data_IF_445085008736
#
_entry.id   IF_445085008736
#
_cell.length_a   1.000
_cell.length_b   1.000
_cell.length_c   1.000
_cell.angle_alpha   90.00
_cell.angle_beta   90.00
_cell.angle_gamma   90.00
#
_symmetry.space_group_name_H-M   'P 1'
#
loop_
_entity.id
_entity.type
_entity.pdbx_description
1 polymer ?
#
# COMPACT_ATOMS: atom_id res chain seq x y z
N UNK A 1 23.58 -29.74 -30.07
CA UNK A 1 24.16 -28.73 -29.24
C UNK A 1 24.52 -27.62 -29.80
N UNK A 2 23.82 -26.99 -30.16
CA UNK A 2 24.20 -25.05 -30.51
C UNK A 2 24.81 -24.69 -28.95
N UNK A 3 25.80 -24.40 -29.16
CA UNK A 3 26.70 -23.88 -27.85
C UNK A 3 25.87 -22.31 -27.79
N UNK A 4 25.07 -22.03 -26.79
CA UNK A 4 24.62 -20.54 -26.57
C UNK A 4 25.90 -20.14 -26.21
N UNK A 5 26.30 -18.91 -27.41
CA UNK A 5 27.00 -18.03 -27.02
C UNK A 5 26.50 -16.95 -26.19
N UNK A 6 27.36 -16.94 -24.28
CA UNK A 6 26.73 -16.23 -22.87
C UNK A 6 27.60 -14.81 -23.26
N UNK A 7 26.92 -13.89 -23.52
CA UNK A 7 27.90 -12.96 -23.54
C UNK A 7 28.23 -12.28 -21.48
N UNK A 8 30.28 -12.73 -21.72
CA UNK A 8 30.60 -12.58 -20.32
C UNK A 8 29.91 -11.75 -19.46
N UNK A 9 29.58 -9.99 -19.92
CA UNK A 9 29.31 -9.13 -19.75
C UNK A 9 27.79 -8.86 -18.74
N UNK A 10 26.75 -9.99 -18.88
CA UNK A 10 25.77 -10.25 -18.37
C UNK A 10 25.71 -11.25 -17.52
N UNK A 11 26.48 -11.64 -17.17
CA UNK A 11 26.68 -12.69 -15.63
C UNK A 11 26.36 -12.30 -14.86
N UNK A 12 25.49 -12.18 -13.95
CA UNK A 12 25.18 -11.97 -12.70
C UNK A 12 25.71 -12.91 -12.08
N UNK A 13 26.28 -12.44 -10.60
CA UNK A 13 26.23 -13.00 -9.06
C UNK A 13 25.54 -13.29 -8.48
N UNK A 14 25.28 -14.57 -8.39
CA UNK A 14 24.15 -14.76 -7.28
C UNK A 14 24.08 -14.40 -5.75
N UNK A 15 22.78 -13.74 -5.20
CA UNK A 15 22.75 -13.34 -4.25
C UNK A 15 23.09 -14.00 -3.28
N UNK A 16 22.48 -15.00 -2.96
CA UNK A 16 22.17 -16.06 -1.79
C UNK A 16 20.43 -15.92 -1.76
N UNK A 17 20.08 -14.92 -2.67
CA UNK A 17 18.55 -14.94 -1.72
C UNK A 17 17.70 -15.53 -3.27
N UNK A 18 16.30 -15.55 -2.40
CA UNK A 18 15.07 -15.97 -3.39
C UNK A 18 14.03 -14.86 -3.53
N UNK A 19 13.47 -14.60 -4.22
CA UNK A 19 12.23 -13.71 -4.47
C UNK A 19 11.15 -14.67 -3.97
N UNK A 20 10.03 -13.38 -4.01
CA UNK A 20 8.27 -14.43 -3.46
C UNK A 20 8.11 -15.50 -4.15
N UNK A 21 8.65 -15.90 -5.19
CA UNK A 21 7.81 -17.24 -6.15
C UNK A 21 9.08 -18.10 -5.70
N UNK A 22 10.26 -18.01 -5.25
CA UNK A 22 11.04 -19.04 -4.84
C UNK A 22 12.50 -19.06 -6.17
N UNK A 23 12.26 -17.76 -6.94
CA UNK A 23 13.41 -17.88 -7.93
C UNK A 23 14.86 -17.15 -7.19
N UNK A 24 15.90 -17.70 -7.78
CA UNK A 24 16.76 -17.30 -7.09
C UNK A 24 17.32 -15.80 -7.54
N UNK A 25 17.94 -14.65 -6.77
CA UNK A 25 18.17 -13.56 -7.33
C UNK A 25 19.39 -13.27 -7.49
N UNK A 26 20.00 -12.60 -8.55
CA UNK A 26 21.13 -12.29 -9.27
C UNK A 26 21.94 -10.93 -9.21
N UNK A 27 23.08 -10.42 -9.36
CA UNK A 27 23.31 -9.29 -9.77
C UNK A 27 22.26 -8.41 -11.08
N UNK A 28 22.53 -7.28 -10.62
CA UNK A 28 21.18 -6.96 -11.90
C UNK A 28 19.88 -7.25 -12.48
N UNK A 29 19.50 -8.18 -11.45
CA UNK A 29 18.37 -8.16 -11.40
C UNK A 29 17.26 -6.80 -11.23
N UNK A 30 16.14 -7.19 -11.76
CA UNK A 30 15.21 -5.88 -11.55
C UNK A 30 13.84 -6.49 -10.71
N UNK A 31 13.74 -6.03 -9.98
CA UNK A 31 12.74 -6.77 -8.68
C UNK A 31 11.58 -5.70 -8.34
N UNK A 32 10.43 -6.22 -8.50
CA UNK A 32 9.01 -5.33 -8.16
C UNK A 32 8.47 -5.67 -6.95
N UNK A 33 8.06 -4.55 -5.85
CA UNK A 33 7.46 -4.42 -4.76
C UNK A 33 6.77 -3.76 -5.20
N UNK A 34 5.23 -4.33 -4.65
CA UNK A 34 3.55 -3.64 -4.58
C UNK A 34 3.74 -3.42 -3.57
N UNK A 35 3.48 -2.48 -3.25
CA UNK A 35 3.26 -1.59 -1.98
C UNK A 35 1.88 -1.89 -1.63
N UNK A 36 1.01 -1.98 -0.21
CA UNK A 36 -0.08 -1.79 0.31
C UNK A 36 -0.71 -1.23 -0.43
N UNK A 37 -0.45 0.43 -0.88
CA UNK A 37 -1.19 0.94 -1.80
C UNK A 37 -1.54 0.77 -2.75
N UNK A 38 -1.26 -0.18 -3.62
CA UNK A 38 -1.65 -0.77 -5.08
C UNK A 38 0.10 0.20 -5.90
N UNK A 39 0.83 0.27 -5.89
CA UNK A 39 1.64 0.90 -6.20
C UNK A 39 3.02 0.20 -6.66
N UNK A 40 3.44 -0.24 -7.56
CA UNK A 40 4.32 -0.51 -7.83
C UNK A 40 6.24 0.02 -8.15
N UNK A 41 7.02 -0.45 -7.28
CA UNK A 41 8.22 0.15 -7.38
C UNK A 41 8.95 -0.90 -7.74
N UNK A 42 10.06 -0.35 -8.98
CA UNK A 42 11.16 -1.74 -9.28
C UNK A 42 12.73 -0.53 -8.99
N UNK A 43 12.91 -2.19 -8.30
CA UNK A 43 14.70 -2.00 -7.65
C UNK A 43 15.47 -2.64 -8.50
N UNK A 44 16.84 -2.65 -8.94
CA UNK A 44 17.58 -3.09 -9.48
C UNK A 44 19.00 -3.38 -8.42
N UNK A 45 19.09 -4.70 -8.40
CA UNK A 45 19.96 -5.63 -7.34
C UNK A 45 21.41 -5.13 -8.16
N UNK A 46 21.96 -4.79 -7.02
CA UNK A 46 23.37 -3.65 -6.90
C UNK A 46 24.03 -4.63 -5.89
N UNK A 47 25.55 -4.83 -5.85
CA UNK A 47 26.34 -4.79 -5.06
C UNK A 47 26.98 -3.26 -4.57
N UNK A 48 27.10 -2.65 -3.44
CA UNK A 48 27.53 -1.20 -3.28
C UNK A 48 27.96 -1.41 -1.93
N UNK A 49 29.06 -0.50 -1.91
CA UNK A 49 29.82 -0.11 -0.62
C UNK A 49 29.35 1.34 0.22
N UNK A 50 29.14 1.59 1.24
CA UNK A 50 28.25 2.66 1.56
C UNK A 50 28.74 2.81 3.18
N UNK A 51 29.24 4.11 3.63
CA UNK A 51 29.31 4.24 4.93
C UNK A 51 27.70 5.00 5.50
N UNK A 52 27.35 4.58 6.66
CA UNK A 52 26.67 5.12 7.50
C UNK A 52 26.72 5.52 8.68
N UNK A 53 26.28 6.34 9.22
CA UNK A 53 26.62 6.64 10.65
C UNK A 53 25.38 6.04 11.11
N UNK A 54 25.74 5.37 11.96
CA UNK A 54 24.69 4.27 13.52
C UNK A 54 24.74 5.40 14.30
N UNK A 55 23.67 5.21 14.81
CA UNK A 55 22.87 6.02 16.18
C UNK A 55 23.81 5.55 17.48
N UNK A 56 24.58 6.12 18.21
CA UNK A 56 24.74 5.04 19.95
C UNK A 56 23.62 4.70 19.91
N UNK A 57 23.87 3.54 21.06
CA UNK A 57 22.94 3.51 21.94
C UNK A 57 22.46 4.46 22.86
N UNK A 58 22.04 4.51 23.55
CA UNK A 58 21.22 5.15 24.66
C UNK A 58 22.21 5.72 25.57
N UNK A 59 22.95 6.93 25.87
CA UNK A 59 24.26 7.12 26.74
C UNK A 59 25.81 6.52 26.44
N UNK A 60 25.57 6.37 25.60
CA UNK A 60 27.37 5.36 24.56
C UNK A 60 28.02 7.04 23.87
N UNK A 61 28.93 7.45 24.32
CA UNK A 61 29.62 8.36 23.33
C UNK A 61 31.13 7.58 23.03
N UNK A 62 31.26 8.24 21.70
CA UNK A 62 30.87 9.32 20.60
C UNK A 62 29.39 9.02 20.18
N UNK A 63 28.68 10.35 20.15
CA UNK A 63 27.03 9.78 19.42
C UNK A 63 26.90 9.52 18.00
N UNK A 64 27.94 8.28 17.90
CA UNK A 64 27.43 7.57 16.26
C UNK A 64 28.78 7.46 16.24
N UNK A 65 28.93 5.81 15.20
CA UNK A 65 29.56 5.28 14.59
C UNK A 65 30.08 5.35 13.12
N UNK A 66 30.74 5.98 12.55
CA UNK A 66 30.86 5.29 11.11
C UNK A 66 31.16 3.98 10.83
N UNK A 67 29.96 3.22 10.09
CA UNK A 67 30.21 2.01 9.75
C UNK A 67 30.47 1.89 8.20
N UNK A 68 31.28 1.01 7.40
CA UNK A 68 31.15 1.40 5.91
C UNK A 68 29.88 -0.52 6.21
N UNK A 69 29.72 -0.11 5.19
CA UNK A 69 29.01 -1.59 5.01
C UNK A 69 28.98 -1.72 3.41
N UNK A 70 29.27 -3.01 2.84
CA UNK A 70 29.45 -3.80 1.83
C UNK A 70 28.03 -4.97 1.68
N UNK A 71 27.64 -4.65 0.53
CA UNK A 71 26.71 -6.24 -0.07
C UNK A 71 25.52 -5.65 -1.22
N UNK A 72 24.74 -6.21 -1.14
CA UNK A 72 23.65 -6.92 -2.11
C UNK A 72 22.73 -5.64 -1.13
N UNK A 73 22.20 -4.44 -2.65
CA UNK A 73 21.41 -3.25 -2.35
C UNK A 73 20.50 -3.36 -3.20
N UNK A 74 19.15 -2.85 -2.74
CA UNK A 74 18.27 -2.41 -3.90
C UNK A 74 18.21 -1.18 -3.85
N UNK A 75 18.77 -0.59 -5.14
CA UNK A 75 18.80 0.58 -6.07
C UNK A 75 17.18 0.87 -6.66
N UNK A 76 17.05 1.82 -6.34
CA UNK A 76 15.74 3.05 -6.85
C UNK A 76 15.85 4.15 -7.01
N UNK A 77 16.26 4.20 -7.83
CA UNK A 77 16.49 5.81 -8.43
C UNK A 77 17.83 6.25 -8.05
N UNK A 78 17.81 7.47 -7.37
CA UNK A 78 19.43 7.00 -6.45
C UNK A 78 19.16 7.26 -4.87
N UNK A 79 18.40 6.42 -4.76
CA UNK A 79 18.14 5.83 -3.40
C UNK A 79 18.89 4.62 -3.35
N UNK A 80 19.13 4.10 -2.41
CA UNK A 80 19.87 2.61 -2.23
C UNK A 80 19.10 2.04 -0.62
N UNK A 81 18.67 0.88 -1.06
CA UNK A 81 18.14 0.61 0.24
C UNK A 81 18.45 -0.44 0.62
N UNK A 82 19.44 -0.60 1.70
CA UNK A 82 19.91 -2.05 2.59
C UNK A 82 18.64 -3.40 3.13
N UNK A 83 19.02 -4.17 2.33
CA UNK A 83 18.41 -5.41 2.84
C UNK A 83 17.71 -5.60 4.14
N UNK A 84 16.34 -5.65 4.28
CA UNK A 84 15.89 -5.56 5.39
C UNK A 84 14.97 -6.43 5.68
N UNK A 85 14.91 -6.82 7.58
CA UNK A 85 13.35 -7.46 8.03
C UNK A 85 12.29 -6.59 8.62
N UNK A 86 11.44 -6.68 7.15
CA UNK A 86 10.17 -6.02 8.33
C UNK A 86 9.53 -6.87 8.82
N UNK A 87 9.30 -6.97 10.33
CA UNK A 87 8.15 -7.84 11.23
C UNK A 87 8.76 -8.92 11.36
N UNK A 88 8.77 -10.09 10.22
CA UNK A 88 9.25 -11.28 9.98
C UNK A 88 10.08 -11.73 8.88
N UNK A 89 9.70 -11.62 8.16
CA UNK A 89 9.74 -11.52 6.46
C UNK A 89 10.64 -10.72 5.81
N UNK A 90 11.85 -11.48 4.84
CA UNK A 90 12.85 -10.43 4.79
C UNK A 90 12.03 -9.74 3.19
N UNK A 91 12.38 -8.01 3.47
CA UNK A 91 12.10 -7.69 2.54
C UNK A 91 12.31 -8.22 0.70
N UNK A 92 13.31 -8.76 0.77
CA UNK A 92 13.28 -9.71 -0.75
C UNK A 92 12.41 -10.63 -1.35
N UNK A 93 12.23 -11.37 0.23
CA UNK A 93 11.06 -12.48 -0.04
C UNK A 93 9.74 -11.88 -0.44
N UNK A 94 9.38 -10.74 -0.44
CA UNK A 94 8.44 -9.68 -0.79
C UNK A 94 8.11 -9.58 -2.25
N UNK A 95 9.40 -9.03 -3.33
CA UNK A 95 9.47 -8.82 -3.92
C UNK A 95 9.69 -9.98 -5.08
N UNK A 96 9.34 -9.01 -6.58
CA UNK A 96 9.19 -9.93 -7.58
C UNK A 96 10.39 -10.13 -8.47
N UNK A 97 11.17 -11.22 -9.05
CA UNK A 97 12.00 -10.87 -10.47
C UNK A 97 11.00 -10.37 -11.71
N UNK A 98 11.22 -9.55 -12.09
CA UNK A 98 10.19 -9.13 -13.32
C UNK A 98 11.55 -8.62 -14.49
N UNK A 99 12.99 -8.83 -14.55
CA UNK A 99 13.37 -8.83 -15.94
C UNK A 99 14.69 -8.68 -15.02
N UNK A 100 15.88 -7.97 -16.05
CA UNK A 100 17.58 -7.76 -15.56
C UNK A 100 17.46 -6.27 -16.41
N UNK A 101 18.63 -5.47 -16.04
CA UNK A 101 19.21 -4.81 -16.90
C UNK A 101 19.56 -4.52 -18.50
N UNK A 102 20.03 -5.70 -18.69
CA UNK A 102 20.52 -5.93 -20.08
C UNK A 102 19.36 -6.24 -21.17
N UNK A 103 18.59 -7.33 -20.66
CA UNK A 103 17.02 -7.81 -21.18
C UNK A 103 16.02 -6.99 -21.29
N UNK A 104 15.80 -6.47 -19.81
CA UNK A 104 14.52 -5.10 -19.97
C UNK A 104 14.64 -3.59 -19.70
N UNK A 105 15.39 -3.25 -20.19
CA UNK A 105 16.05 -1.21 -20.71
C UNK A 105 15.06 -0.85 -20.65
N UNK A 106 13.83 -1.11 -20.76
CA UNK A 106 12.26 -0.43 -20.87
C UNK A 106 12.17 -0.22 -19.47
N UNK A 107 12.67 -1.15 -18.63
CA UNK A 107 12.14 -1.29 -17.42
C UNK A 107 12.98 -0.05 -16.76
N UNK A 108 13.65 0.57 -17.32
CA UNK A 108 14.60 1.66 -16.27
C UNK A 108 14.18 2.96 -16.63
N UNK A 109 13.36 3.13 -17.61
CA UNK A 109 13.09 4.50 -18.16
C UNK A 109 11.95 4.91 -17.16
N UNK A 110 12.29 6.11 -16.87
CA UNK A 110 10.99 7.05 -15.95
C UNK A 110 9.09 6.59 -16.08
N UNK A 111 8.86 6.10 -15.10
CA UNK A 111 7.00 5.66 -16.19
C UNK A 111 7.12 4.51 -15.69
N UNK A 112 7.70 3.35 -15.82
CA UNK A 112 8.26 1.91 -16.28
C UNK A 112 7.36 1.02 -15.31
N UNK A 113 7.57 1.87 -13.86
CA UNK A 113 6.92 0.95 -13.30
C UNK A 113 4.74 0.95 -12.80
N UNK A 114 4.50 1.85 -13.79
CA UNK A 114 3.40 2.27 -14.68
C UNK A 114 2.77 0.45 -15.48
N UNK A 115 3.91 -0.27 -15.64
CA UNK A 115 3.35 -1.39 -16.75
C UNK A 115 2.85 -2.17 -15.56
N UNK A 116 3.75 -2.59 -14.67
CA UNK A 116 3.28 -2.90 -13.88
C UNK A 116 2.40 -3.19 -12.36
N UNK A 117 1.94 -1.54 -12.17
CA UNK A 117 -0.02 -1.21 -12.25
C UNK A 117 -0.52 -2.30 -12.77
N UNK A 118 -0.75 -3.41 -12.58
CA UNK A 118 -1.79 -4.22 -12.98
C UNK A 118 -3.14 -3.69 -14.25
N UNK A 119 -3.52 -3.63 -14.96
CA UNK A 119 -3.97 -2.91 -15.85
C UNK A 119 -5.10 -1.74 -14.99
N UNK A 120 -5.55 -0.91 -15.68
CA UNK A 120 -6.32 -0.42 -14.90
C UNK A 120 -7.42 -0.90 -15.46
N UNK A 121 -8.07 -1.84 -15.75
CA UNK A 121 -9.49 -2.33 -15.42
C UNK A 121 -9.24 -1.91 -13.36
N UNK A 122 -10.13 -0.42 -13.36
CA UNK A 122 -11.04 -0.76 -12.62
C UNK A 122 -12.14 -2.32 -12.09
N UNK A 123 -10.90 -2.85 -11.59
CA UNK A 123 -11.18 -4.13 -10.32
C UNK A 123 -11.85 -3.33 -9.38
N UNK A 124 -13.18 -3.26 -8.76
CA UNK A 124 -13.72 -2.40 -7.88
C UNK A 124 -12.93 -1.88 -7.05
N UNK A 125 -12.98 -0.58 -6.10
CA UNK A 125 -12.66 0.08 -5.38
C UNK A 125 -11.16 0.46 -5.07
N UNK A 126 -11.26 1.51 -5.10
CA UNK A 126 -9.76 2.41 -5.76
C UNK A 126 -9.01 2.45 -4.80
N UNK A 127 -7.97 2.55 -4.53
CA UNK A 127 -7.26 3.27 -3.43
C UNK A 127 -6.39 4.46 -4.17
N UNK A 128 -6.66 5.91 -3.33
CA UNK A 128 -6.21 6.84 -4.29
C UNK A 128 -5.11 7.18 -3.41
N UNK A 129 -4.05 8.04 -3.95
CA UNK A 129 -3.15 8.76 -3.36
C UNK A 129 -3.26 9.69 -2.78
N UNK A 130 -2.82 10.44 -1.01
CA UNK A 130 -2.61 11.46 -0.36
C UNK A 130 -1.44 11.85 -0.81
N UNK A 131 -1.39 13.13 -1.44
CA UNK A 131 0.16 14.18 -1.15
C UNK A 131 0.45 14.05 0.43
N UNK A 132 -0.28 13.51 1.72
CA UNK A 132 0.01 13.53 2.65
C UNK A 132 1.04 11.85 2.73
N UNK A 133 2.30 12.32 3.04
CA UNK A 133 3.43 11.23 3.31
C UNK A 133 2.15 10.13 4.12
N UNK A 134 2.30 8.86 3.89
CA UNK A 134 2.13 7.93 5.19
C UNK A 134 0.78 7.84 5.21
N UNK A 135 -0.37 8.31 4.33
CA UNK A 135 -2.10 8.04 4.22
C UNK A 135 -2.02 7.05 2.89
N UNK A 136 -2.63 6.25 3.29
CA UNK A 136 -4.01 5.20 2.57
C UNK A 136 -4.88 5.74 2.62
N UNK A 137 -5.53 5.07 1.25
CA UNK A 137 -6.97 5.76 0.81
C UNK A 137 -7.78 4.69 0.77
N UNK A 138 -8.35 4.05 0.94
CA UNK A 138 -9.72 3.15 0.30
C UNK A 138 -10.90 3.64 -0.02
N UNK A 139 -11.50 3.13 -1.40
CA UNK A 139 -12.31 4.20 -2.02
C UNK A 139 -13.44 2.58 -2.29
N UNK A 140 -14.50 2.59 -2.16
CA UNK A 140 -15.26 1.39 -2.26
C UNK A 140 -16.70 2.01 -3.00
N UNK A 141 -17.10 1.33 -4.10
CA UNK A 141 -18.71 1.46 -5.09
C UNK A 141 -19.32 0.54 -4.89
N UNK A 142 -20.24 0.83 -3.80
CA UNK A 142 -21.48 -0.08 -3.12
C UNK A 142 -22.02 -0.33 -4.13
N UNK A 143 -22.61 -1.61 -4.12
CA UNK A 143 -24.09 -2.48 -4.74
C UNK A 143 -25.36 -2.57 -4.05
N UNK A 144 -26.27 -2.80 -4.01
CA UNK A 144 -27.37 -3.54 -3.49
C UNK A 144 -27.10 -4.76 -3.81
N UNK A 145 -27.88 -5.85 -3.11
CA UNK A 145 -28.19 -7.28 -3.35
C UNK A 145 -28.81 -7.77 -5.21
N UNK A 146 -29.12 -6.72 -5.84
CA UNK A 146 -29.58 -6.25 -7.28
C UNK A 146 -28.29 -5.96 -7.96
N UNK A 147 -26.93 -5.40 -7.38
CA UNK A 147 -26.28 -5.04 -8.12
C UNK A 147 -26.64 -3.25 -8.40
N UNK A 148 -27.60 -2.42 -7.93
CA UNK A 148 -27.79 -1.57 -8.60
C UNK A 148 -27.05 -0.97 -7.64
N UNK A 149 -26.46 0.65 -7.75
CA UNK A 149 -25.61 1.20 -7.24
C UNK A 149 -26.09 1.86 -5.54
N UNK A 150 -25.21 1.89 -4.87
CA UNK A 150 -25.96 2.39 -4.10
C UNK A 150 -24.89 3.86 -3.64
N UNK A 151 -23.70 3.99 -3.38
CA UNK A 151 -22.88 4.52 -3.08
C UNK A 151 -20.84 4.67 -3.33
N UNK A 152 -20.54 5.95 -3.40
CA UNK A 152 -19.13 5.72 -3.71
C UNK A 152 -18.76 6.25 -1.74
N UNK A 153 -17.84 5.53 -1.18
CA UNK A 153 -17.29 5.77 -0.12
C UNK A 153 -15.49 5.40 0.17
N UNK A 154 -15.28 6.56 0.43
CA UNK A 154 -13.89 7.08 0.12
C UNK A 154 -13.19 6.86 1.97
N UNK A 155 -12.18 5.94 2.33
CA UNK A 155 -11.46 6.07 3.81
C UNK A 155 -10.39 6.38 3.34
N UNK A 156 -9.70 6.67 4.74
CA UNK A 156 -8.23 6.99 4.91
C UNK A 156 -7.54 6.61 6.40
N UNK A 157 -6.58 6.21 6.02
CA UNK A 157 -5.52 5.04 7.12
C UNK A 157 -5.13 6.50 8.03
N UNK A 158 -5.68 7.34 7.85
CA UNK A 158 -5.78 9.13 9.06
C UNK A 158 -7.26 9.01 9.62
N UNK A 159 -8.19 8.28 9.41
CA UNK A 159 -9.64 8.59 10.10
C UNK A 159 -10.45 8.89 9.06
N UNK A 160 -10.40 9.66 8.06
CA UNK A 160 -11.60 9.98 7.39
C UNK A 160 -12.65 8.47 6.36
N UNK A 161 -13.92 9.54 6.63
CA UNK A 161 -14.48 8.93 6.11
C UNK A 161 -15.66 10.08 5.05
N UNK A 162 -15.90 9.58 3.85
CA UNK A 162 -16.47 10.60 2.74
C UNK A 162 -17.48 9.98 2.05
N UNK A 163 -18.54 10.18 1.85
CA UNK A 163 -19.48 9.32 0.57
C UNK A 163 -20.30 10.37 -0.06
N UNK A 164 -20.71 9.91 -0.69
CA UNK A 164 -21.71 10.07 -2.30
C UNK A 164 -22.45 8.84 -2.62
N UNK A 165 -23.98 9.11 -2.06
CA UNK A 165 -25.04 7.77 -1.71
C UNK A 165 -26.40 8.56 -2.21
N UNK A 166 -27.49 7.10 -2.31
CA UNK A 166 -28.49 7.87 -2.34
C UNK A 166 -29.19 7.54 -1.04
N UNK A 167 -28.35 7.91 -0.10
CA UNK A 167 -28.99 7.89 1.12
C UNK A 167 -28.54 9.03 1.76
N UNK A 168 -27.82 9.82 1.05
CA UNK A 168 -27.43 10.95 1.50
C UNK A 168 -25.63 11.23 1.38
N UNK A 169 -24.91 12.61 1.35
CA UNK A 169 -23.83 12.83 1.05
C UNK A 169 -23.41 13.16 2.77
N UNK A 170 -22.29 12.20 2.98
CA UNK A 170 -21.60 12.31 4.44
C UNK A 170 -20.29 12.57 4.66
N UNK A 171 -19.67 13.01 5.38
CA UNK A 171 -18.29 13.20 5.72
C UNK A 171 -17.85 13.05 7.26
N UNK A 172 -17.06 12.61 7.68
CA UNK A 172 -16.80 12.88 8.91
C UNK A 172 -15.03 12.11 9.17
N UNK A 173 -14.58 12.86 9.93
CA UNK A 173 -13.47 12.19 11.12
C UNK A 173 -13.41 11.97 12.01
N UNK A 174 -12.89 10.55 11.75
CA UNK A 174 -12.47 9.79 12.99
C UNK A 174 -11.08 9.69 13.60
N UNK A 175 -11.22 10.60 14.46
CA UNK A 175 -9.66 11.21 15.00
C UNK A 175 -8.54 9.78 15.87
N UNK A 176 -9.91 8.59 15.86
CA UNK A 176 -9.41 7.10 16.99
C UNK A 176 -9.63 6.57 16.27
N UNK A 177 -9.41 6.04 14.75
CA UNK A 177 -9.73 4.76 14.51
C UNK A 177 -8.86 3.46 14.50
N UNK A 178 -8.21 3.77 16.25
CA UNK A 178 -7.89 2.67 16.66
C UNK A 178 -6.98 1.63 15.96
N UNK A 179 -6.02 0.86 16.64
CA UNK A 179 -4.32 0.13 16.44
C UNK A 179 -4.42 -0.54 14.92
N UNK A 180 -5.77 -0.85 14.18
CA UNK A 180 -5.66 -2.02 13.89
C UNK A 180 -6.18 -1.53 12.67
N UNK A 181 -6.41 0.12 12.27
CA UNK A 181 -6.80 1.10 11.33
C UNK A 181 -8.27 1.27 11.07
N UNK A 182 -8.30 1.94 9.90
CA UNK A 182 -9.63 2.62 9.79
C UNK A 182 -11.08 1.12 9.27
N UNK A 183 -10.48 0.39 8.34
CA UNK A 183 -10.98 -0.53 7.90
C UNK A 183 -11.82 -1.78 8.58
N UNK A 184 -10.50 -2.16 9.51
CA UNK A 184 -11.17 -2.59 11.34
C UNK A 184 -12.02 -2.37 11.74
N UNK A 185 -11.82 -1.06 11.68
CA UNK A 185 -12.55 0.06 12.56
C UNK A 185 -14.24 -0.17 12.18
N UNK A 186 -14.06 0.35 11.43
CA UNK A 186 -15.53 0.44 10.18
C UNK A 186 -16.39 -0.97 10.16
N UNK A 187 -15.48 -2.13 10.24
CA UNK A 187 -16.13 -3.59 10.00
C UNK A 187 -16.57 -3.55 11.84
N UNK A 188 -16.14 -3.21 12.67
CA UNK A 188 -16.43 -3.74 14.33
C UNK A 188 -17.52 -2.39 14.97
N UNK A 189 -17.81 -1.04 14.11
CA UNK A 189 -18.59 -0.22 14.50
C UNK A 189 -20.42 -0.92 13.89
N UNK A 190 -21.29 -0.05 15.11
CA UNK A 190 -22.83 -0.33 15.02
C UNK A 190 -23.18 0.86 13.77
N UNK A 191 -24.02 0.33 13.93
CA UNK A 191 -25.17 1.27 12.79
C UNK A 191 -25.28 2.71 13.37
N UNK A 192 -25.88 2.70 14.34
CA UNK A 192 -26.57 3.55 16.03
C UNK A 192 -24.88 4.50 16.03
N UNK A 193 -24.22 3.51 15.94
CA UNK A 193 -23.24 4.90 16.66
C UNK A 193 -22.36 5.99 15.45
N UNK A 194 -22.57 4.64 14.47
CA UNK A 194 -21.95 5.18 13.01
C UNK A 194 -22.59 6.12 12.50
N UNK A 195 -24.11 6.48 12.67
CA UNK A 195 -25.12 7.40 12.65
C UNK A 195 -25.24 8.47 13.66
N UNK A 196 -24.98 8.35 14.92
CA UNK A 196 -24.65 9.24 15.38
C UNK A 196 -23.62 10.14 14.78
N UNK A 197 -22.30 9.21 14.77
CA UNK A 197 -20.92 10.10 14.39
C UNK A 197 -21.43 11.04 13.16
N UNK A 198 -22.03 10.22 12.26
CA UNK A 198 -22.51 11.55 10.79
C UNK A 198 -23.38 12.29 11.39
N UNK A 199 -24.04 12.59 12.42
CA UNK A 199 -24.94 13.56 12.64
C UNK A 199 -24.45 14.48 13.55
N UNK A 200 -22.95 14.61 13.92
CA UNK A 200 -21.90 15.47 14.62
C UNK A 200 -21.75 16.79 13.86
N UNK A 201 -22.86 17.58 13.37
CA UNK A 201 -23.05 18.69 12.69
C UNK A 201 -22.56 20.31 13.34
N UNK A 202 -22.21 21.19 12.45
CA UNK A 202 -21.94 22.43 12.75
C UNK A 202 -23.30 22.93 12.86
N UNK A 203 -22.81 24.06 14.03
CA UNK A 203 -24.21 24.67 14.76
C UNK A 203 -25.20 25.55 14.20
N UNK A 204 -25.59 25.19 12.91
CA UNK A 204 -26.15 26.28 11.77
C UNK A 204 -27.67 24.64 10.72
N UNK A 205 -27.12 23.45 11.03
CA UNK A 205 -27.52 22.54 10.59
C UNK A 205 -29.47 21.75 11.59
N UNK A 206 -30.24 22.28 10.54
CA UNK A 206 -32.02 21.39 11.13
C UNK A 206 -31.32 19.73 12.09
N UNK A 207 -30.70 19.66 13.17
CA UNK A 207 -30.13 18.79 13.86
C UNK A 207 -31.24 17.07 13.15
N UNK A 208 -32.77 17.82 13.28
CA UNK A 208 -33.74 16.43 13.25
C UNK A 208 -33.79 15.78 11.89
N UNK A 209 -33.30 16.79 10.98
CA UNK A 209 -33.39 16.48 9.52
C UNK A 209 -32.07 15.13 9.38
N UNK A 210 -30.96 16.08 9.76
CA UNK A 210 -29.53 15.59 9.02
C UNK A 210 -29.79 13.86 9.99
N UNK A 211 -30.31 14.19 11.22
CA UNK A 211 -30.00 13.18 12.03
C UNK A 211 -30.66 11.36 11.04
N UNK A 212 -32.09 12.02 11.04
CA UNK A 212 -32.92 11.18 10.28
C UNK A 212 -32.07 10.40 8.91
N UNK A 213 -31.06 11.37 7.92
CA UNK A 213 -30.59 11.32 7.15
C UNK A 213 -29.52 9.87 7.76
N UNK A 214 -28.88 10.83 8.76
CA UNK A 214 -27.45 10.04 8.72
C UNK A 214 -27.63 8.18 9.62
N UNK A 215 -28.93 7.98 9.99
CA UNK A 215 -29.77 7.24 10.36
C UNK A 215 -29.85 6.15 9.33
N UNK A 216 -30.51 6.73 8.43
CA UNK A 216 -30.74 6.51 7.26
C UNK A 216 -29.68 5.44 6.42
N UNK A 217 -28.91 6.45 6.27
CA UNK A 217 -27.53 6.47 5.83
C UNK A 217 -26.69 4.99 6.58
N UNK A 218 -26.27 5.40 7.86
CA UNK A 218 -25.54 4.10 8.54
C UNK A 218 -26.75 2.79 8.30
N UNK A 219 -28.06 2.47 8.44
CA UNK A 219 -28.49 1.63 8.01
C UNK A 219 -28.02 0.84 6.82
N UNK A 220 -28.19 1.62 5.34
CA UNK A 220 -28.34 1.12 4.03
C UNK A 220 -26.61 0.77 3.62
N UNK A 221 -25.93 1.89 3.89
CA UNK A 221 -24.20 1.81 3.32
C UNK A 221 -23.56 1.02 4.30
N UNK A 222 -23.67 1.21 5.97
CA UNK A 222 -23.04 0.51 6.36
C UNK A 222 -22.44 -1.18 6.19
N UNK A 223 -23.62 -1.87 6.39
CA UNK A 223 -23.71 -3.32 6.37
C UNK A 223 -22.82 -3.52 4.61
N UNK A 224 -23.38 -2.70 3.98
CA UNK A 224 -22.55 -3.43 2.58
C UNK A 224 -21.41 -2.77 2.71
N UNK A 225 -20.79 -1.91 3.21
CA UNK A 225 -19.04 -0.72 3.63
C UNK A 225 -18.88 -2.14 3.80
N UNK A 226 -19.39 -3.19 5.44
CA UNK A 226 -18.44 -3.87 5.86
C UNK A 226 -18.25 -4.82 5.08
N UNK A 227 -19.17 -5.47 4.62
CA UNK A 227 -19.10 -6.82 3.78
C UNK A 227 -17.55 -6.69 2.56
N UNK A 228 -17.80 -5.32 1.92
CA UNK A 228 -16.67 -5.34 0.89
C UNK A 228 -15.39 -5.12 1.65
N UNK A 229 -15.36 -4.12 3.15
CA UNK A 229 -13.64 -4.66 3.67
C UNK A 229 -13.21 -5.47 3.84
N UNK A 230 -14.56 -6.85 4.28
CA UNK A 230 -13.85 -8.10 5.05
C UNK A 230 -13.84 -8.68 3.94
N UNK A 231 -14.03 -8.61 2.22
CA UNK A 231 -13.67 -9.39 1.17
C UNK A 231 -12.70 -8.91 0.93
N UNK A 232 -12.08 -7.67 0.83
CA UNK A 232 -10.93 -7.10 0.50
C UNK A 232 -9.72 -7.77 1.31
N UNK A 233 -9.84 -7.42 2.83
CA UNK A 233 -9.00 -8.09 3.93
C UNK A 233 -8.64 -9.14 3.72
N UNK A 234 -9.56 -10.32 3.40
CA UNK A 234 -9.32 -11.66 3.34
C UNK A 234 -8.56 -11.67 1.24
N UNK A 235 -8.80 -11.06 0.51
CA UNK A 235 -7.94 -10.87 -0.64
C UNK A 235 -6.52 -10.75 -0.29
N UNK A 236 -6.24 -10.05 1.26
CA UNK A 236 -5.04 -9.40 1.29
C UNK A 236 -3.80 -10.44 2.12
N UNK A 237 -4.67 -11.28 2.50
CA UNK A 237 -3.99 -12.48 3.30
C UNK A 237 -3.22 -13.35 2.37
#
# INVERSE_FOLDING_TARGET
>A
MESVRVNPNTIGRFTGWFDKKGKPIFEDDILALTIPDGTTRLFIVEWQRQVRHLAALKDFVPDGNPVEISGWCFTWGKNCLLPSVIGEVPDYNRMEIVGNVYDNRDLLEPGAEENFHGQRELIGNTCCLSNKPGVQVFMYDLKDERGEWLARVILTSDGLYMAYSEYGNFYHVFNAPGKDGIRKFMVGISPDYFGGKLCEVEWFTSAKKVEMAARRHAKFILPVLQQAIREQLDQEK
#
